data_IF_656062740522
#
_entry.id   IF_656062740522
#
_cell.length_a   1.000
_cell.length_b   1.000
_cell.length_c   1.000
_cell.angle_alpha   90.00
_cell.angle_beta   90.00
_cell.angle_gamma   90.00
#
_symmetry.space_group_name_H-M   'P 1'
#
loop_
_entity.id
_entity.type
_entity.pdbx_description
1 polymer ?
#
# COMPACT_ATOMS: atom_id res chain seq x y z
N UNK A 1 -70.34 40.50 39.03
CA UNK A 1 -70.08 41.31 40.42
C UNK A 1 -69.02 40.88 40.53
N UNK A 2 -68.45 41.91 40.81
CA UNK A 2 -67.19 42.59 41.07
C UNK A 2 -65.78 41.93 41.36
N UNK A 3 -64.79 42.77 41.41
CA UNK A 3 -64.82 44.23 41.25
C UNK A 3 -63.13 43.82 41.17
N UNK A 4 -62.73 45.00 40.21
CA UNK A 4 -61.17 45.69 40.09
C UNK A 4 -60.40 46.28 41.23
N UNK A 5 -59.24 45.45 41.59
CA UNK A 5 -58.53 46.41 42.54
C UNK A 5 -56.96 46.79 41.89
N UNK A 6 -57.26 47.80 41.39
CA UNK A 6 -55.69 48.33 40.46
C UNK A 6 -54.81 49.26 41.67
N UNK A 7 -53.31 48.09 42.15
CA UNK A 7 -52.81 48.70 42.85
C UNK A 7 -51.79 49.60 42.05
N UNK A 8 -51.84 50.79 42.59
CA UNK A 8 -51.13 51.87 41.65
C UNK A 8 -49.65 51.46 42.99
N UNK A 9 -48.36 50.74 41.37
CA UNK A 9 -47.01 50.83 41.86
C UNK A 9 -46.35 52.40 40.89
N UNK A 10 -46.23 52.92 42.30
CA UNK A 10 -45.32 54.13 42.61
C UNK A 10 -43.90 53.92 41.19
N UNK A 11 -43.59 55.50 40.66
CA UNK A 11 -42.71 55.37 39.49
C UNK A 11 -41.43 55.46 40.33
N UNK A 12 -40.74 54.37 40.43
CA UNK A 12 -39.28 53.68 40.46
C UNK A 12 -38.41 54.72 39.70
N UNK A 13 -37.89 56.23 40.31
CA UNK A 13 -36.90 57.28 40.21
C UNK A 13 -35.55 56.16 39.98
N UNK A 14 -34.54 55.86 38.78
CA UNK A 14 -33.86 55.39 38.57
C UNK A 14 -33.02 56.56 38.40
N UNK A 15 -31.83 56.63 39.42
CA UNK A 15 -30.67 57.70 39.43
C UNK A 15 -29.86 57.54 38.17
N UNK A 16 -29.75 59.03 38.08
CA UNK A 16 -28.87 59.22 36.52
C UNK A 16 -27.74 58.43 36.40
N UNK A 17 -26.80 58.51 37.78
CA UNK A 17 -25.60 57.59 37.57
C UNK A 17 -25.60 56.08 36.94
N UNK A 18 -26.70 55.35 36.24
CA UNK A 18 -26.85 54.14 36.64
C UNK A 18 -26.71 54.71 34.58
N UNK A 19 -26.71 55.31 34.14
CA UNK A 19 -27.00 55.90 32.18
C UNK A 19 -25.57 55.67 31.90
N UNK A 20 -24.63 56.51 33.09
CA UNK A 20 -23.16 56.57 33.29
C UNK A 20 -22.12 55.26 33.16
N UNK A 21 -22.54 54.31 33.92
CA UNK A 21 -22.74 53.07 34.09
C UNK A 21 -22.70 51.78 33.05
N UNK A 22 -24.05 51.99 32.50
CA UNK A 22 -24.14 51.52 31.27
C UNK A 22 -22.83 52.09 30.06
N UNK A 23 -23.09 53.45 30.37
CA UNK A 23 -22.58 53.71 28.58
C UNK A 23 -20.87 53.25 28.70
N UNK A 24 -20.75 53.46 30.32
CA UNK A 24 -18.68 53.14 30.72
C UNK A 24 -18.78 51.46 30.12
N UNK A 25 -19.51 50.17 30.33
CA UNK A 25 -19.99 49.34 30.86
C UNK A 25 -19.66 49.15 28.98
N UNK A 26 -21.00 49.55 27.84
CA UNK A 26 -20.49 49.66 26.54
C UNK A 26 -19.17 49.75 25.90
N UNK A 27 -18.87 50.76 26.34
CA UNK A 27 -17.59 51.39 25.85
C UNK A 27 -16.76 50.48 26.53
N UNK A 28 -16.48 49.79 27.56
CA UNK A 28 -14.93 48.53 27.87
C UNK A 28 -15.64 47.32 26.98
N UNK A 29 -17.03 47.01 26.71
CA UNK A 29 -17.21 46.51 25.89
C UNK A 29 -17.18 45.96 24.55
N UNK A 30 -17.10 47.35 23.79
CA UNK A 30 -16.40 47.82 22.35
C UNK A 30 -15.39 47.90 22.29
N UNK A 31 -13.89 47.91 23.39
CA UNK A 31 -13.00 47.93 23.29
C UNK A 31 -12.62 46.66 23.45
N UNK A 32 -13.17 45.90 24.26
CA UNK A 32 -13.04 44.54 24.26
C UNK A 32 -13.16 43.67 23.20
N UNK A 33 -13.84 43.88 22.39
CA UNK A 33 -14.66 42.91 21.28
C UNK A 33 -13.90 43.92 19.74
N UNK A 34 -13.16 45.03 19.57
CA UNK A 34 -12.27 45.49 18.87
C UNK A 34 -10.59 44.56 19.00
N UNK A 35 -10.39 44.48 20.22
CA UNK A 35 -8.97 44.25 20.62
C UNK A 35 -8.90 42.42 20.41
N UNK A 36 -10.17 41.74 20.56
CA UNK A 36 -10.72 40.60 20.17
C UNK A 36 -10.63 40.00 19.09
N UNK A 37 -11.40 41.00 18.20
CA UNK A 37 -11.36 41.20 16.77
C UNK A 37 -10.31 41.26 15.92
N UNK A 38 -9.32 41.79 16.86
CA UNK A 38 -7.72 42.19 15.87
C UNK A 38 -6.83 40.80 15.86
N UNK A 39 -6.98 40.32 17.31
CA UNK A 39 -6.05 39.60 17.67
C UNK A 39 -7.16 37.94 16.95
N UNK A 40 -7.93 38.15 16.72
CA UNK A 40 -8.27 36.55 15.80
C UNK A 40 -8.10 36.86 14.83
N UNK A 41 -8.25 37.96 13.65
CA UNK A 41 -7.73 37.84 12.32
C UNK A 41 -5.87 38.11 12.39
N UNK A 42 -5.32 38.40 13.54
CA UNK A 42 -3.81 38.16 13.33
C UNK A 42 -3.45 36.82 13.75
N UNK A 43 -3.86 36.25 14.68
CA UNK A 43 -3.56 34.93 14.26
C UNK A 43 -4.47 33.73 13.55
N UNK A 44 -5.28 33.95 12.51
CA UNK A 44 -5.44 33.28 11.49
C UNK A 44 -4.56 33.76 10.83
N UNK A 45 -4.21 34.29 9.98
CA UNK A 45 -3.63 35.32 8.99
C UNK A 45 -2.14 34.47 9.61
N UNK A 46 -1.43 34.67 10.78
CA UNK A 46 -0.36 34.11 10.75
C UNK A 46 -0.25 32.07 10.73
N UNK A 47 -1.29 31.87 11.28
CA UNK A 47 -1.41 30.45 10.93
C UNK A 47 -1.54 30.25 9.32
N UNK A 48 -2.38 31.25 8.63
CA UNK A 48 -2.85 30.63 7.21
C UNK A 48 -1.21 30.83 6.61
N UNK A 49 -0.30 31.83 7.11
CA UNK A 49 0.88 32.11 6.35
C UNK A 49 1.72 31.24 6.43
N UNK A 50 1.45 30.51 7.81
CA UNK A 50 2.70 29.55 8.03
C UNK A 50 2.32 27.99 7.19
N UNK A 51 1.12 27.79 7.49
CA UNK A 51 0.48 26.76 6.74
C UNK A 51 0.91 26.61 5.38
N UNK A 52 0.94 28.31 4.74
CA UNK A 52 0.77 28.27 3.20
C UNK A 52 2.73 28.25 3.04
N UNK A 53 3.71 28.35 4.12
CA UNK A 53 4.93 27.92 3.70
C UNK A 53 4.91 26.98 4.48
N UNK A 54 4.43 26.14 5.03
CA UNK A 54 4.49 24.96 4.99
C UNK A 54 3.87 23.61 4.01
N UNK A 55 3.03 24.47 3.41
CA UNK A 55 2.67 23.71 2.00
C UNK A 55 3.24 24.28 0.80
N UNK A 56 4.08 25.29 0.87
CA UNK A 56 5.26 25.56 -0.19
C UNK A 56 6.04 25.00 0.27
N UNK A 57 6.74 24.91 1.45
CA UNK A 57 8.12 23.97 1.61
C UNK A 57 7.71 22.19 1.60
N UNK A 58 6.74 21.88 2.18
CA UNK A 58 6.18 20.41 1.16
C UNK A 58 6.34 20.36 -0.15
N UNK A 59 5.64 21.19 -0.62
CA UNK A 59 5.32 20.95 -2.46
C UNK A 59 7.47 21.23 -2.96
N UNK A 60 8.34 22.27 -2.24
CA UNK A 60 9.19 22.17 -2.78
C UNK A 60 10.29 21.20 -2.50
N UNK A 61 10.05 20.32 -2.08
CA UNK A 61 10.72 19.47 -1.24
C UNK A 61 9.92 18.19 -2.37
N UNK A 62 9.40 18.51 -2.48
CA UNK A 62 8.46 17.01 -3.12
C UNK A 62 9.02 16.94 -4.85
N UNK A 63 9.14 17.93 -5.70
CA UNK A 63 9.92 18.14 -6.81
C UNK A 63 11.00 18.66 -6.98
N UNK A 64 12.05 17.68 -7.15
CA UNK A 64 13.67 18.03 -7.70
C UNK A 64 13.31 18.81 -8.72
N UNK A 65 13.80 20.22 -9.07
CA UNK A 65 13.59 20.90 -10.12
C UNK A 65 14.12 20.65 -11.66
N UNK A 66 15.63 19.61 -11.71
CA UNK A 66 15.95 18.94 -12.06
C UNK A 66 14.86 17.73 -12.98
N UNK A 67 14.42 17.15 -11.93
CA UNK A 67 13.41 16.63 -13.06
C UNK A 67 12.22 16.47 -13.53
N UNK A 68 11.75 17.98 -12.93
CA UNK A 68 10.46 18.59 -13.59
C UNK A 68 11.16 19.16 -14.88
N UNK A 69 12.42 19.44 -15.05
CA UNK A 69 12.93 20.40 -16.20
C UNK A 69 13.41 19.13 -17.29
N UNK A 70 13.90 18.00 -16.69
CA UNK A 70 14.43 16.53 -17.57
C UNK A 70 13.12 16.21 -18.35
N UNK A 71 12.42 15.92 -17.46
CA UNK A 71 10.68 14.96 -18.14
C UNK A 71 10.32 16.26 -19.33
N UNK A 72 10.18 17.15 -18.79
CA UNK A 72 9.58 18.07 -19.72
C UNK A 72 9.84 18.42 -20.87
N UNK A 73 11.26 18.22 -21.07
CA UNK A 73 12.08 17.80 -22.29
C UNK A 73 12.02 17.02 -23.27
N UNK A 74 11.48 15.38 -22.91
CA UNK A 74 11.07 14.55 -23.27
C UNK A 74 9.19 14.52 -23.63
N UNK A 75 8.65 14.94 -24.74
CA UNK A 75 7.53 14.78 -24.99
C UNK A 75 6.62 13.18 -24.67
N UNK A 76 5.37 13.84 -23.65
CA UNK A 76 4.63 12.90 -23.26
C UNK A 76 5.03 12.11 -21.86
N UNK A 77 6.52 12.63 -21.46
CA UNK A 77 6.69 12.68 -19.75
C UNK A 77 6.32 13.22 -19.18
N UNK A 78 5.37 14.34 -19.10
CA UNK A 78 4.82 15.07 -17.91
C UNK A 78 3.79 14.52 -16.96
N UNK A 79 3.20 12.84 -17.52
CA UNK A 79 2.92 12.52 -16.66
C UNK A 79 3.40 11.30 -15.66
N UNK A 80 4.30 11.34 -16.56
CA UNK A 80 5.49 9.91 -16.03
C UNK A 80 5.95 10.58 -14.20
N UNK A 81 6.23 11.19 -14.27
CA UNK A 81 6.54 12.55 -13.02
C UNK A 81 5.72 12.30 -12.14
N UNK A 82 4.80 11.88 -12.04
CA UNK A 82 3.04 11.91 -11.24
C UNK A 82 3.08 10.91 -11.15
N UNK A 83 3.84 9.54 -11.89
CA UNK A 83 3.64 8.14 -11.15
C UNK A 83 4.88 7.68 -10.47
N UNK A 84 5.84 8.31 -10.76
CA UNK A 84 7.22 8.57 -10.25
C UNK A 84 7.31 9.09 -8.35
N UNK A 85 5.89 9.99 -8.31
CA UNK A 85 5.96 10.77 -7.29
C UNK A 85 6.47 10.59 -5.99
N UNK A 86 5.86 9.12 -5.51
CA UNK A 86 5.64 8.80 -4.32
C UNK A 86 7.02 7.32 -4.27
N UNK A 87 8.48 7.33 -5.51
CA UNK A 87 9.27 6.52 -5.22
C UNK A 87 10.32 7.00 -5.92
N UNK A 88 11.31 7.61 -5.45
CA UNK A 88 12.03 8.30 -5.27
C UNK A 88 13.62 7.53 -5.91
N UNK A 89 13.47 6.92 -5.69
CA UNK A 89 14.76 5.47 -6.27
C UNK A 89 14.53 5.60 -8.01
N UNK A 90 13.40 5.31 -8.46
CA UNK A 90 12.51 5.71 -9.72
C UNK A 90 12.83 6.95 -9.94
N UNK A 91 12.32 7.73 -9.57
CA UNK A 91 12.95 9.11 -10.06
C UNK A 91 14.01 9.87 -10.41
N UNK A 92 15.14 9.12 -9.48
CA UNK A 92 16.10 9.29 -9.97
C UNK A 92 16.84 8.07 -11.25
N UNK A 93 16.21 7.09 -10.80
CA UNK A 93 16.82 6.22 -12.78
C UNK A 93 15.91 6.95 -14.04
N UNK A 94 15.17 7.16 -13.78
CA UNK A 94 14.71 8.04 -14.72
C UNK A 94 15.75 9.43 -14.86
N UNK A 95 16.16 10.12 -14.11
CA UNK A 95 17.16 11.51 -14.42
C UNK A 95 18.01 10.73 -14.80
N UNK A 96 18.78 9.44 -14.73
CA UNK A 96 19.81 8.86 -14.82
C UNK A 96 19.74 8.19 -16.36
N UNK A 97 18.30 8.51 -17.36
CA UNK A 97 18.18 7.90 -18.65
C UNK A 97 17.95 6.50 -18.54
N UNK A 98 17.21 6.14 -17.47
CA UNK A 98 17.28 4.14 -17.87
C UNK A 98 15.74 4.23 -18.28
N UNK A 99 14.87 5.56 -18.81
CA UNK A 99 13.44 5.69 -19.35
C UNK A 99 14.19 5.08 -20.59
N UNK A 100 13.28 4.18 -21.19
CA UNK A 100 13.20 4.15 -22.70
C UNK A 100 11.53 4.54 -23.67
N UNK A 101 11.65 5.02 -24.32
CA UNK A 101 10.64 5.41 -25.29
C UNK A 101 10.18 4.19 -26.30
N UNK A 102 9.04 3.80 -26.11
CA UNK A 102 8.21 2.46 -26.82
C UNK A 102 7.33 2.44 -27.80
N UNK A 103 6.43 3.26 -27.37
CA UNK A 103 5.04 3.39 -28.27
C UNK A 103 4.76 2.37 -28.96
N UNK A 104 4.41 1.10 -28.69
CA UNK A 104 3.88 0.13 -29.17
C UNK A 104 2.04 0.16 -28.58
N UNK A 105 1.56 -0.09 -29.91
CA UNK A 105 0.06 -0.62 -29.67
C UNK A 105 -0.49 -1.47 -30.27
N UNK A 106 -1.46 -1.86 -29.42
CA UNK A 106 -2.36 -2.73 -30.26
C UNK A 106 -3.69 -2.37 -29.86
N UNK A 107 -4.94 -2.67 -31.22
CA UNK A 107 -6.09 -2.27 -31.15
C UNK A 107 -7.04 -3.30 -30.79
N UNK A 108 -8.13 -2.88 -30.63
CA UNK A 108 -9.27 -3.63 -30.89
C UNK A 108 -10.84 -3.14 -31.00
N UNK A 109 -11.39 -2.89 -32.10
CA UNK A 109 -12.19 -1.88 -32.26
C UNK A 109 -11.87 -0.67 -32.37
N UNK A 110 -12.73 0.60 -31.53
CA UNK A 110 -11.82 1.97 -30.99
C UNK A 110 -10.96 1.85 -29.66
N UNK A 111 -10.76 1.12 -29.43
CA UNK A 111 -9.96 1.12 -27.83
C UNK A 111 -8.84 0.25 -28.28
N UNK A 112 -7.62 1.46 -28.17
CA UNK A 112 -6.32 1.24 -28.03
C UNK A 112 -5.64 1.20 -26.59
N UNK A 113 -4.58 0.00 -26.46
CA UNK A 113 -3.94 0.25 -25.45
C UNK A 113 -2.49 0.69 -25.92
N UNK A 114 -1.40 1.30 -25.50
CA UNK A 114 -0.52 1.41 -25.80
C UNK A 114 0.84 1.57 -24.91
N UNK A 115 1.89 0.52 -24.50
CA UNK A 115 3.09 0.54 -23.62
C UNK A 115 3.97 1.78 -24.07
N UNK A 116 3.49 3.23 -23.47
CA UNK A 116 4.37 4.25 -23.83
C UNK A 116 5.42 4.21 -23.58
N UNK A 117 5.94 3.62 -22.34
CA UNK A 117 7.68 3.94 -22.15
C UNK A 117 7.68 2.66 -20.98
N UNK A 118 9.10 2.26 -20.99
CA UNK A 118 9.79 1.52 -19.74
C UNK A 118 10.97 1.65 -19.01
N UNK A 119 10.88 1.65 -17.75
CA UNK A 119 12.07 2.24 -17.04
C UNK A 119 12.05 0.97 -16.61
N UNK A 120 13.37 0.13 -16.97
CA UNK A 120 13.82 -0.89 -16.29
C UNK A 120 15.22 -1.18 -15.84
N UNK A 121 15.61 -1.72 -14.84
CA UNK A 121 17.09 -2.65 -14.47
C UNK A 121 16.88 -4.47 -14.41
N UNK A 122 17.96 -4.68 -13.97
CA UNK A 122 17.83 -6.44 -13.83
C UNK A 122 16.94 -6.87 -12.97
N UNK A 123 16.46 -6.25 -11.64
CA UNK A 123 15.43 -6.61 -10.76
C UNK A 123 14.07 -5.97 -11.00
N UNK A 124 13.77 -5.11 -11.66
CA UNK A 124 12.85 -4.39 -11.41
C UNK A 124 12.11 -3.97 -13.23
N UNK A 125 11.02 -3.69 -13.85
CA UNK A 125 10.70 -3.12 -14.62
C UNK A 125 9.49 -2.70 -14.15
N UNK A 126 9.12 -1.45 -15.19
CA UNK A 126 7.82 -0.40 -14.83
C UNK A 126 7.75 0.06 -16.17
N UNK A 127 6.20 -0.50 -16.71
CA UNK A 127 5.71 -0.13 -18.10
C UNK A 127 4.71 0.81 -17.63
N UNK A 128 5.02 2.16 -18.06
CA UNK A 128 3.80 2.70 -18.65
C UNK A 128 2.86 3.46 -19.70
N UNK A 129 1.65 3.00 -19.53
CA UNK A 129 1.02 2.70 -20.69
C UNK A 129 -0.20 3.95 -20.61
N UNK A 130 -0.62 4.26 -22.04
CA UNK A 130 -2.02 4.62 -22.20
C UNK A 130 -3.26 3.69 -23.09
N UNK A 131 -4.08 3.72 -22.08
CA UNK A 131 -5.41 3.27 -22.27
C UNK A 131 -6.89 4.17 -22.99
N UNK A 132 -7.15 4.19 -24.87
CA UNK A 132 -7.80 5.06 -24.95
C UNK A 132 -8.87 4.18 -25.41
N UNK A 133 -10.04 4.87 -25.45
CA UNK A 133 -11.65 3.89 -25.32
C UNK A 133 -12.18 5.47 -25.78
N UNK A 134 -13.42 5.33 -26.85
CA UNK A 134 -14.82 6.33 -27.22
C UNK A 134 -15.82 6.06 -26.14
N UNK A 135 -15.61 5.09 -24.83
CA UNK A 135 -16.83 5.06 -24.16
C UNK A 135 -17.01 5.95 -23.69
N UNK A 136 -18.09 6.95 -23.22
CA UNK A 136 -18.70 8.28 -22.29
C UNK A 136 -19.43 7.46 -21.12
N UNK A 137 -20.09 6.55 -21.20
CA UNK A 137 -21.29 5.79 -20.43
C UNK A 137 -20.23 4.69 -19.64
N UNK A 138 -19.60 4.52 -19.52
CA UNK A 138 -18.81 2.77 -19.34
C UNK A 138 -17.67 3.24 -18.65
N UNK A 139 -17.04 2.17 -17.75
CA UNK A 139 -16.06 2.09 -17.05
C UNK A 139 -15.40 0.83 -18.03
N UNK A 140 -14.44 1.78 -17.82
CA UNK A 140 -12.77 0.74 -18.69
C UNK A 140 -11.53 0.50 -17.42
N UNK A 141 -11.15 -0.68 -17.75
CA UNK A 141 -9.91 -1.54 -16.71
C UNK A 141 -9.27 -2.23 -17.33
N UNK A 142 -8.01 -2.24 -16.99
CA UNK A 142 -6.89 -3.01 -17.51
C UNK A 142 -6.96 -4.58 -16.28
N UNK A 143 -7.77 -5.20 -17.08
CA UNK A 143 -8.25 -6.68 -16.25
C UNK A 143 -6.68 -7.51 -16.12
N UNK A 144 -6.30 -7.77 -16.78
CA UNK A 144 -5.15 -8.88 -17.04
C UNK A 144 -4.02 -8.27 -17.93
N UNK A 145 -2.77 -8.43 -17.73
CA UNK A 145 -1.55 -8.77 -18.50
C UNK A 145 -1.03 -9.57 -18.44
N UNK A 146 -0.83 -10.50 -19.68
CA UNK A 146 0.72 -11.24 -19.69
C UNK A 146 1.35 -10.92 -20.00
N UNK A 147 3.02 -11.27 -19.98
CA UNK A 147 3.81 -11.61 -20.60
C UNK A 147 4.81 -12.32 -20.57
N UNK A 148 5.32 -12.30 -22.41
CA UNK A 148 6.00 -13.72 -22.99
C UNK A 148 7.15 -13.21 -23.47
N UNK A 149 8.08 -14.04 -23.59
CA UNK A 149 8.93 -13.90 -24.46
C UNK A 149 8.83 -14.22 -25.86
N UNK A 150 9.18 -13.97 -27.41
CA UNK A 150 9.15 -14.20 -28.55
C UNK A 150 8.64 -15.91 -28.68
N UNK A 151 8.72 -16.80 -28.25
CA UNK A 151 8.78 -18.10 -27.86
C UNK A 151 7.39 -18.79 -27.36
N UNK A 152 6.83 -17.49 -26.99
CA UNK A 152 5.47 -17.73 -25.64
C UNK A 152 5.68 -18.47 -24.36
N UNK A 153 7.22 -18.20 -23.93
CA UNK A 153 7.26 -18.59 -22.80
C UNK A 153 6.77 -17.71 -22.22
N UNK A 154 5.73 -18.04 -20.71
CA UNK A 154 5.86 -17.08 -19.90
C UNK A 154 6.92 -16.86 -18.85
N UNK A 155 7.41 -15.73 -18.72
CA UNK A 155 8.14 -14.80 -17.60
C UNK A 155 8.21 -14.35 -16.41
N UNK A 156 8.84 -15.49 -15.52
CA UNK A 156 8.61 -15.32 -14.06
C UNK A 156 8.46 -14.31 -13.62
N UNK A 157 7.67 -13.96 -12.76
CA UNK A 157 7.22 -12.46 -12.05
C UNK A 157 6.39 -12.28 -11.03
N UNK A 158 7.11 -10.74 -10.98
CA UNK A 158 5.68 -10.59 -9.80
C UNK A 158 4.80 -9.41 -10.18
N UNK A 159 3.90 -9.30 -10.80
CA UNK A 159 3.43 -7.94 -11.02
C UNK A 159 2.40 -7.45 -10.46
N UNK A 160 1.80 -6.15 -10.09
CA UNK A 160 1.38 -5.22 -9.34
C UNK A 160 0.93 -4.09 -10.63
N UNK A 161 -0.08 -3.66 -10.36
CA UNK A 161 -1.17 -2.77 -11.18
C UNK A 161 -2.28 -1.95 -10.67
N UNK A 162 -2.55 -0.89 -10.63
CA UNK A 162 -4.11 -0.20 -10.08
C UNK A 162 -4.95 -0.60 -11.23
N UNK A 163 -6.13 -1.29 -10.56
CA UNK A 163 -7.17 -1.91 -11.41
C UNK A 163 -8.67 -0.75 -11.26
N UNK A 164 -8.22 0.70 -11.23
CA UNK A 164 -9.23 1.67 -11.42
C UNK A 164 -10.10 1.69 -12.40
N UNK A 165 -11.22 1.33 -12.16
CA UNK A 165 -12.07 1.52 -13.34
C UNK A 165 -12.52 3.81 -13.43
N UNK A 166 -12.68 3.58 -14.78
CA UNK A 166 -12.77 4.64 -15.61
C UNK A 166 -13.88 4.86 -16.53
N UNK A 167 -14.01 6.23 -16.34
CA UNK A 167 -14.96 6.85 -17.49
C UNK A 167 -14.20 7.76 -18.05
N UNK A 168 -12.99 7.92 -17.84
CA UNK A 168 -12.32 8.87 -18.62
C UNK A 168 -11.52 8.00 -20.17
N UNK A 169 -11.84 8.94 -20.87
CA UNK A 169 -11.33 8.42 -22.57
C UNK A 169 -9.94 7.89 -22.58
N UNK A 170 -9.05 8.10 -22.09
CA UNK A 170 -8.36 8.09 -21.72
C UNK A 170 -7.20 8.27 -20.54
N UNK A 171 -7.12 7.32 -20.49
CA UNK A 171 -6.11 6.40 -18.67
C UNK A 171 -5.06 6.37 -19.11
N UNK A 172 -4.34 6.36 -18.34
CA UNK A 172 -2.72 6.54 -18.31
C UNK A 172 -2.30 6.17 -16.46
N UNK A 173 -1.50 5.24 -16.98
CA UNK A 173 -1.36 4.43 -15.89
C UNK A 173 0.20 3.70 -16.01
N UNK A 174 0.68 3.07 -14.69
CA UNK A 174 1.75 1.91 -14.31
C UNK A 174 1.67 0.83 -13.81
N UNK A 175 2.48 -0.68 -14.63
CA UNK A 175 2.45 -1.79 -14.21
C UNK A 175 3.79 -1.93 -13.08
N UNK A 176 4.16 -2.37 -12.23
CA UNK A 176 5.23 -2.85 -11.84
C UNK A 176 5.57 -3.92 -11.74
N UNK A 177 6.82 -4.33 -12.63
CA UNK A 177 6.97 -5.80 -12.45
C UNK A 177 8.21 -6.05 -11.78
N UNK A 178 8.53 -7.19 -10.57
CA UNK A 178 9.38 -7.29 -9.94
C UNK A 178 9.96 -8.50 -10.67
N UNK A 179 11.03 -8.66 -11.13
CA UNK A 179 11.97 -9.76 -11.64
C UNK A 179 12.38 -10.95 -10.68
N UNK A 180 11.92 -12.43 -10.63
CA UNK A 180 12.13 -13.08 -9.92
C UNK A 180 13.98 -13.49 -10.21
N UNK A 181 14.78 -14.29 -8.97
CA UNK A 181 15.91 -14.52 -9.23
C UNK A 181 16.49 -15.69 -10.58
N UNK A 182 17.28 -15.48 -11.43
CA UNK A 182 17.78 -16.18 -12.57
C UNK A 182 16.57 -15.97 -13.70
N UNK A 183 16.31 -14.75 -14.04
CA UNK A 183 15.15 -14.57 -15.20
C UNK A 183 15.72 -13.64 -15.22
N UNK A 184 16.27 -13.33 -16.89
CA UNK A 184 16.76 -12.38 -17.51
C UNK A 184 15.54 -11.52 -18.20
N UNK A 185 15.24 -10.33 -18.43
CA UNK A 185 14.97 -9.79 -19.29
C UNK A 185 14.54 -10.20 -20.94
N UNK A 186 13.56 -10.72 -21.77
CA UNK A 186 14.12 -10.83 -23.10
C UNK A 186 14.02 -9.60 -23.70
N UNK A 187 14.45 -10.14 -24.93
CA UNK A 187 15.19 -8.78 -25.78
C UNK A 187 13.81 -7.83 -26.33
N UNK A 188 13.14 -9.16 -26.57
CA UNK A 188 11.68 -8.70 -27.57
C UNK A 188 10.57 -9.54 -26.30
N UNK A 189 9.38 -8.90 -26.29
CA UNK A 189 8.22 -9.75 -25.16
C UNK A 189 6.79 -9.30 -26.04
N UNK A 190 6.16 -9.87 -26.17
CA UNK A 190 4.94 -9.89 -26.17
C UNK A 190 4.00 -9.88 -24.96
N UNK A 191 3.42 -8.57 -24.49
CA UNK A 191 2.35 -7.87 -23.94
C UNK A 191 1.40 -8.63 -24.15
N UNK A 192 0.56 -9.25 -23.73
CA UNK A 192 -1.40 -9.48 -23.50
C UNK A 192 -1.97 -9.13 -22.92
N UNK A 193 -2.47 -8.13 -23.34
CA UNK A 193 -3.47 -7.47 -22.63
C UNK A 193 -4.89 -7.74 -22.59
N UNK A 194 -5.56 -7.79 -21.44
CA UNK A 194 -7.11 -8.20 -21.55
C UNK A 194 -7.53 -7.09 -20.52
N UNK A 195 -8.95 -6.23 -21.62
CA UNK A 195 -9.44 -5.25 -20.53
C UNK A 195 -10.74 -5.57 -20.33
N UNK A 196 -11.42 -5.09 -18.91
CA UNK A 196 -12.53 -5.28 -18.80
C UNK A 196 -13.44 -3.87 -18.87
N UNK A 197 -14.89 -4.15 -19.41
CA UNK A 197 -15.62 -3.26 -19.54
C UNK A 197 -16.97 -3.01 -18.99
N UNK A 198 -17.97 -2.37 -18.01
CA UNK A 198 -18.63 -2.97 -17.00
C UNK A 198 -18.72 -3.80 -16.37
N UNK A 199 -17.91 -4.19 -16.05
CA UNK A 199 -17.28 -5.72 -15.21
C UNK A 199 -17.70 -7.01 -16.16
N UNK A 200 -17.26 -6.35 -17.38
CA UNK A 200 -17.29 -7.76 -18.18
C UNK A 200 -15.76 -7.83 -18.91
N UNK A 201 -15.32 -8.75 -18.63
CA UNK A 201 -13.66 -9.45 -19.40
C UNK A 201 -13.89 -9.38 -20.88
N UNK A 202 -13.42 -8.81 -21.60
CA UNK A 202 -12.98 -8.77 -22.97
C UNK A 202 -12.95 -10.27 -23.54
N UNK A 203 -13.39 -10.43 -24.52
CA UNK A 203 -13.20 -11.99 -24.77
C UNK A 203 -11.72 -12.00 -25.59
N UNK A 204 -11.54 -11.57 -26.36
CA UNK A 204 -10.69 -11.08 -27.27
C UNK A 204 -8.97 -9.92 -26.90
N UNK A 205 -7.81 -10.56 -26.38
CA UNK A 205 -6.95 -9.90 -25.39
C UNK A 205 -6.13 -9.17 -27.18
N UNK A 206 -6.02 -7.95 -26.39
CA UNK A 206 -4.90 -7.05 -27.36
C UNK A 206 -3.26 -8.16 -26.99
N UNK A 207 -2.58 -8.24 -28.51
CA UNK A 207 -1.27 -8.85 -28.33
C UNK A 207 -0.53 -7.48 -28.97
N UNK A 208 0.55 -7.20 -28.02
CA UNK A 208 1.45 -5.75 -28.26
C UNK A 208 3.02 -6.50 -28.33
N UNK A 209 3.72 -6.43 -29.17
CA UNK A 209 5.39 -6.66 -29.25
C UNK A 209 5.80 -5.50 -29.17
N UNK A 210 6.95 -5.82 -27.86
CA UNK A 210 8.19 -4.35 -27.92
C UNK A 210 9.54 -4.76 -27.55
N UNK A 211 10.29 -4.36 -27.73
CA UNK A 211 11.62 -4.46 -27.16
C UNK A 211 12.29 -3.71 -26.01
N UNK A 212 12.87 -4.51 -25.12
CA UNK A 212 14.07 -3.34 -24.83
C UNK A 212 15.05 -3.57 -24.50
N UNK A 213 15.26 -2.60 -24.75
CA UNK A 213 17.22 -2.06 -24.89
C UNK A 213 17.67 -2.27 -23.41
N UNK A 214 18.17 -3.56 -23.12
CA UNK A 214 19.40 -4.01 -21.95
C UNK A 214 20.53 -3.12 -22.20
N UNK A 215 21.44 -2.60 -22.86
CA UNK A 215 22.60 -1.93 -22.60
C UNK A 215 22.28 -0.29 -21.97
N UNK A 216 20.78 0.04 -22.09
CA UNK A 216 20.99 1.38 -20.85
C UNK A 216 20.94 0.69 -19.35
N UNK A 217 20.81 -0.49 -19.18
CA UNK A 217 21.00 -0.47 -17.59
C UNK A 217 22.22 -1.63 -17.55
N UNK A 218 22.61 -2.39 -17.96
CA UNK A 218 23.97 -3.06 -18.25
C UNK A 218 25.19 -2.41 -17.50
N UNK A 219 25.48 -1.49 -17.71
CA UNK A 219 26.17 -0.20 -17.73
C UNK A 219 26.13 -0.07 -16.03
N UNK A 220 24.94 -0.31 -15.47
CA UNK A 220 24.53 -0.27 -13.58
C UNK A 220 24.97 -1.07 -13.11
N UNK A 221 26.35 -1.85 -12.38
CA UNK A 221 26.36 -2.89 -11.50
C UNK A 221 25.95 -2.34 -10.12
N UNK A 222 25.23 -3.63 -9.89
CA UNK A 222 24.98 -3.83 -8.49
C UNK A 222 25.78 -3.21 -7.16
N UNK A 223 25.81 -2.67 -6.76
CA UNK A 223 26.49 -2.01 -5.27
C UNK A 223 25.89 -3.15 -4.05
N UNK A 224 26.98 -4.09 -3.47
CA UNK A 224 26.30 -4.94 -2.40
C UNK A 224 27.05 -4.61 -0.95
N UNK A 225 26.52 -4.25 0.29
CA UNK A 225 26.73 -4.08 1.40
C UNK A 225 26.76 -5.26 2.17
N UNK A 226 27.80 -5.93 2.68
CA UNK A 226 27.65 -7.18 3.58
C UNK A 226 27.37 -6.18 4.76
N UNK A 227 26.46 -6.73 5.66
CA UNK A 227 26.37 -6.32 6.71
C UNK A 227 26.34 -7.17 8.01
N UNK A 228 25.69 -8.45 8.05
CA UNK A 228 26.18 -9.81 8.63
C UNK A 228 25.97 -9.05 10.20
N UNK A 229 24.92 -8.66 10.70
CA UNK A 229 24.39 -7.82 12.03
C UNK A 229 22.94 -9.02 12.40
N UNK A 230 23.53 -9.30 13.81
CA UNK A 230 22.39 -10.04 14.48
C UNK A 230 21.83 -8.97 15.48
N UNK A 231 20.34 -8.83 14.69
CA UNK A 231 18.86 -8.17 16.06
C UNK A 231 18.36 -9.33 16.35
N UNK A 232 17.97 -8.79 18.18
CA UNK A 232 17.34 -9.74 18.73
C UNK A 232 16.40 -8.31 19.39
N UNK A 233 14.72 -9.03 19.09
CA UNK A 233 13.60 -7.93 19.33
C UNK A 233 12.64 -9.04 20.21
N UNK A 234 12.52 -8.93 21.60
CA UNK A 234 11.47 -9.50 22.52
C UNK A 234 11.73 -11.25 22.19
N UNK A 235 13.42 -11.65 22.07
CA UNK A 235 13.71 -12.66 22.57
C UNK A 235 13.80 -13.67 20.96
N UNK A 236 13.54 -12.78 20.16
CA UNK A 236 13.40 -13.43 18.73
C UNK A 236 14.73 -12.92 17.94
N UNK A 237 15.26 -13.29 17.18
CA UNK A 237 16.42 -13.82 16.81
C UNK A 237 16.50 -13.47 14.93
N UNK A 238 17.06 -12.63 14.50
CA UNK A 238 17.50 -12.29 12.81
C UNK A 238 18.92 -11.80 12.44
N UNK A 239 19.22 -12.02 11.11
CA UNK A 239 20.63 -11.64 11.11
C UNK A 239 20.06 -10.47 9.59
N UNK A 240 20.46 -9.25 9.77
CA UNK A 240 20.96 -9.05 8.59
C UNK A 240 22.17 -9.11 7.45
N UNK A 241 21.28 -10.05 6.53
CA UNK A 241 22.72 -10.49 5.81
C UNK A 241 23.59 -9.41 5.02
N UNK A 242 22.66 -8.80 4.27
CA UNK A 242 23.32 -8.15 3.11
C UNK A 242 22.20 -7.28 2.35
N UNK A 243 22.79 -5.47 2.10
CA UNK A 243 21.98 -5.12 1.59
C UNK A 243 22.47 -4.67 0.13
N UNK A 244 21.80 -5.71 -1.23
CA UNK A 244 22.16 -5.17 -2.39
C UNK A 244 21.29 -4.20 -3.15
N UNK A 245 21.83 -2.67 -3.76
CA UNK A 245 21.46 -1.44 -4.26
C UNK A 245 21.59 -1.92 -5.69
N UNK A 246 20.08 -1.93 -6.01
CA UNK A 246 20.63 -1.84 -7.63
C UNK A 246 19.67 -0.46 -8.21
N UNK A 247 19.28 -0.48 -9.62
CA UNK A 247 19.05 1.23 -10.17
C UNK A 247 17.84 1.46 -9.61
N UNK A 248 16.67 0.85 -9.56
CA UNK A 248 15.36 1.01 -9.86
C UNK A 248 14.60 0.53 -8.25
N UNK A 249 15.79 -0.08 -7.17
CA UNK A 249 15.34 -0.89 -6.40
C UNK A 249 16.41 -1.00 -5.41
N UNK A 250 16.19 -1.17 -3.67
CA UNK A 250 17.39 -1.53 -3.00
C UNK A 250 16.22 -3.21 -2.35
N UNK A 251 17.68 -4.16 -2.09
CA UNK A 251 17.42 -5.57 -1.70
C UNK A 251 17.89 -5.55 -0.22
N UNK A 252 17.20 -5.99 0.86
CA UNK A 252 17.40 -5.92 2.02
C UNK A 252 16.86 -8.02 2.40
N UNK A 253 18.41 -8.52 2.38
CA UNK A 253 18.50 -9.50 2.70
C UNK A 253 18.77 -9.81 4.43
N UNK A 254 17.55 -10.39 4.91
CA UNK A 254 17.58 -10.71 6.49
C UNK A 254 16.97 -12.73 6.64
N UNK A 255 17.31 -12.72 7.46
CA UNK A 255 17.53 -14.40 7.39
C UNK A 255 17.11 -14.84 9.18
N UNK A 256 16.05 -15.21 9.58
CA UNK A 256 15.42 -15.51 11.30
C UNK A 256 16.00 -16.95 11.48
N UNK A 257 16.26 -16.51 12.50
CA UNK A 257 16.60 -17.79 13.59
C UNK A 257 15.67 -19.13 13.55
N UNK A 258 15.65 -20.32 13.30
CA UNK A 258 14.87 -21.27 13.08
C UNK A 258 14.45 -21.40 14.66
N UNK A 259 15.25 -20.90 15.46
CA UNK A 259 15.09 -21.25 17.11
C UNK A 259 14.02 -20.31 17.84
N UNK A 260 13.32 -19.36 17.05
CA UNK A 260 12.63 -18.56 17.05
C UNK A 260 11.07 -19.26 17.42
N UNK A 261 10.56 -18.82 18.79
CA UNK A 261 9.25 -19.15 19.08
C UNK A 261 8.39 -18.96 18.28
N UNK A 262 8.69 -17.28 17.84
CA UNK A 262 7.28 -16.57 16.78
C UNK A 262 7.89 -16.97 15.40
N UNK A 263 6.74 -16.83 14.80
CA UNK A 263 6.43 -16.77 13.14
C UNK A 263 6.68 -15.40 12.99
N UNK A 264 7.47 -14.35 12.71
CA UNK A 264 7.39 -13.26 12.01
C UNK A 264 7.05 -13.33 10.65
N UNK A 265 5.68 -12.30 10.45
CA UNK A 265 5.13 -11.92 8.74
C UNK A 265 6.03 -11.32 8.18
N UNK A 266 5.93 -9.74 8.88
CA UNK A 266 6.77 -8.54 8.43
C UNK A 266 6.62 -7.40 9.49
N UNK A 267 7.65 -6.65 8.91
CA UNK A 267 7.93 -5.19 9.47
C UNK A 267 7.25 -4.08 9.40
N UNK A 268 6.59 -3.62 9.99
CA UNK A 268 6.16 -2.35 10.09
C UNK A 268 6.76 -1.47 9.88
N UNK A 269 6.75 -0.58 8.87
CA UNK A 269 7.60 0.68 8.05
C UNK A 269 9.09 0.93 7.90
N UNK A 270 9.25 -0.90 6.99
CA UNK A 270 10.97 -1.32 7.48
C UNK A 270 11.40 0.16 6.36
N UNK A 271 12.07 0.80 6.71
CA UNK A 271 13.19 1.57 5.63
C UNK A 271 14.24 1.79 6.21
N UNK A 272 14.87 2.32 4.86
CA UNK A 272 16.65 2.62 4.78
C UNK A 272 16.37 4.16 5.42
N UNK A 273 17.38 4.74 6.21
CA UNK A 273 17.51 6.51 6.50
C UNK A 273 19.06 7.21 6.50
N UNK A 274 18.84 7.94 5.59
CA UNK A 274 20.50 8.40 5.24
C UNK A 274 20.97 9.49 6.72
N UNK A 275 21.79 9.72 6.62
CA UNK A 275 22.62 11.13 7.61
C UNK A 275 21.84 11.85 7.74
N UNK A 276 21.08 12.37 6.77
CA UNK A 276 20.38 13.27 6.60
C UNK A 276 18.85 13.21 7.16
N UNK A 277 18.47 12.02 7.54
CA UNK A 277 17.12 11.64 8.08
C UNK A 277 16.45 11.37 6.94
N UNK A 278 16.79 11.48 5.56
CA UNK A 278 15.73 11.32 4.51
C UNK A 278 15.86 9.55 4.27
N UNK A 279 14.48 9.41 3.93
CA UNK A 279 13.75 7.64 4.37
C UNK A 279 14.02 6.90 3.00
N UNK A 280 14.09 5.97 2.27
CA UNK A 280 13.88 5.25 1.64
C UNK A 280 13.08 3.86 1.91
N UNK A 281 12.19 3.56 1.33
CA UNK A 281 10.64 2.97 2.08
C UNK A 281 10.32 2.53 1.05
N UNK A 282 9.25 1.78 1.22
CA UNK A 282 8.66 1.05 -0.10
C UNK A 282 6.91 1.74 0.30
N UNK A 283 6.01 2.19 -0.54
CA UNK A 283 4.70 2.60 -0.01
C UNK A 283 4.01 1.17 -0.58
N UNK A 284 2.74 1.59 -0.12
CA UNK A 284 1.30 0.51 0.05
C UNK A 284 1.32 -0.16 1.04
N UNK A 285 0.83 -1.33 0.85
CA UNK A 285 0.19 -2.75 2.44
C UNK A 285 0.85 -2.76 2.78
N UNK A 286 2.70 -3.08 2.66
CA UNK A 286 3.58 -3.50 3.46
C UNK A 286 4.92 -3.21 2.43
N UNK A 287 5.60 -4.10 2.80
CA UNK A 287 7.03 -4.33 2.09
C UNK A 287 6.84 -5.18 1.13
N UNK A 288 7.02 -5.24 -0.44
CA UNK A 288 6.94 -6.39 -1.15
C UNK A 288 8.60 -7.13 -0.50
N UNK A 289 8.08 -8.82 -0.32
CA UNK A 289 9.13 -9.64 0.52
C UNK A 289 8.91 -10.88 -0.62
N UNK A 290 10.29 -11.39 -1.18
CA UNK A 290 10.47 -12.37 -1.20
C UNK A 290 10.67 -13.65 -0.30
N UNK A 291 10.64 -15.14 -0.37
CA UNK A 291 11.42 -15.87 0.12
C UNK A 291 12.70 -16.22 -0.22
N UNK A 292 13.58 -16.05 0.52
CA UNK A 292 14.90 -16.66 0.31
C UNK A 292 15.47 -18.18 0.94
N UNK A 293 15.41 -19.14 0.76
CA UNK A 293 15.41 -20.09 1.16
C UNK A 293 15.06 -20.41 2.35
N UNK A 294 15.28 -21.43 3.02
CA UNK A 294 14.81 -21.85 4.55
C UNK A 294 14.81 -20.56 5.61
N UNK A 295 14.12 -20.02 5.90
CA UNK A 295 14.15 -18.90 6.97
C UNK A 295 14.87 -17.63 6.60
N UNK A 296 14.90 -17.38 5.23
CA UNK A 296 15.59 -16.53 4.72
C UNK A 296 14.22 -15.69 4.06
N UNK A 297 14.54 -14.27 3.70
CA UNK A 297 13.64 -12.99 3.48
C UNK A 297 14.49 -12.10 2.37
N UNK A 298 13.88 -11.71 0.77
CA UNK A 298 14.17 -10.34 0.31
C UNK A 298 13.39 -9.39 0.98
N UNK A 299 13.36 -8.56 1.63
CA UNK A 299 12.84 -6.91 1.14
C UNK A 299 13.57 -6.21 0.43
N UNK A 300 12.41 -5.78 -0.34
CA UNK A 300 12.07 -4.80 -1.55
C UNK A 300 11.96 -3.16 -1.30
N UNK A 301 13.22 -2.41 -1.36
CA UNK A 301 13.09 -0.73 -0.66
C UNK A 301 13.16 -0.20 -1.94
N UNK A 302 12.95 1.02 -2.04
CA UNK A 302 13.22 2.50 -3.02
C UNK A 302 14.77 2.49 -2.69
N UNK A 303 15.20 2.11 -4.38
CA UNK A 303 16.98 2.34 -4.67
C UNK A 303 17.02 3.77 -3.92
N UNK A 304 18.66 3.53 -3.19
CA UNK A 304 19.35 4.43 -3.11
C UNK A 304 20.73 4.54 -3.79
N UNK A 305 20.64 3.76 -4.85
CA UNK A 305 21.79 3.96 -5.84
C UNK A 305 22.56 5.31 -6.71
N UNK A 306 21.83 6.28 -6.70
CA UNK A 306 21.93 7.56 -7.26
C UNK A 306 22.23 8.49 -5.56
N UNK A 307 21.85 8.24 -4.75
CA UNK A 307 21.81 8.98 -3.56
C UNK A 307 23.28 8.99 -3.21
N UNK A 308 23.96 7.55 -2.88
CA UNK A 308 25.19 7.50 -2.24
C UNK A 308 25.06 8.19 -0.82
N UNK A 309 24.55 7.59 0.08
CA UNK A 309 24.86 8.12 1.09
C UNK A 309 25.63 7.50 1.83
N UNK A 310 26.57 8.36 2.92
CA UNK A 310 27.40 8.38 3.66
C UNK A 310 27.27 7.22 4.84
N UNK A 311 25.91 7.62 5.30
CA UNK A 311 25.64 6.27 6.46
C UNK A 311 24.19 6.07 6.62
N UNK A 312 23.94 5.12 6.88
CA UNK A 312 22.97 4.76 6.48
C UNK A 312 22.40 3.36 7.21
N UNK A 313 21.15 3.25 7.86
CA UNK A 313 20.53 2.80 9.19
C UNK A 313 19.51 2.05 8.49
N UNK A 314 18.93 0.85 9.07
CA UNK A 314 18.19 0.24 8.78
C UNK A 314 17.24 0.02 9.97
N UNK A 315 15.88 0.71 9.85
CA UNK A 315 14.58 1.03 10.51
C UNK A 315 13.14 0.32 10.50
N UNK A 316 12.84 -0.65 11.35
CA UNK A 316 11.41 -1.18 11.75
C UNK A 316 10.49 -0.11 12.86
N UNK A 317 9.73 -0.11 12.83
CA UNK A 317 8.72 0.80 13.62
C UNK A 317 8.03 -0.39 14.62
N UNK A 318 7.78 -1.08 13.91
CA UNK A 318 7.32 -2.75 14.62
C UNK A 318 7.69 -3.98 14.11
N UNK A 319 7.28 -5.35 14.70
CA UNK A 319 7.48 -6.67 13.89
C UNK A 319 6.08 -7.54 13.61
N UNK A 320 5.45 -8.10 13.17
CA UNK A 320 4.49 -8.33 13.41
C UNK A 320 4.90 -9.93 13.48
N UNK A 321 4.63 -10.46 14.45
CA UNK A 321 4.61 -12.01 14.64
C UNK A 321 3.88 -12.66 15.89
N UNK A 322 3.35 -13.94 15.55
CA UNK A 322 2.88 -14.83 16.37
C UNK A 322 3.45 -16.38 16.54
N UNK A 323 2.65 -16.91 17.77
CA UNK A 323 3.70 -18.23 17.96
C UNK A 323 3.62 -19.29 17.09
N UNK A 324 4.43 -19.87 16.83
CA UNK A 324 4.59 -21.15 15.69
C UNK A 324 3.16 -22.14 15.49
N UNK A 325 3.05 -22.00 16.68
CA UNK A 325 1.87 -23.19 17.30
C UNK A 325 0.83 -22.78 17.13
N UNK A 326 0.62 -21.16 16.65
CA UNK A 326 -0.79 -20.38 16.61
C UNK A 326 -0.48 -19.98 15.03
N UNK A 327 -0.27 -20.57 14.36
CA UNK A 327 0.05 -20.47 12.51
C UNK A 327 -1.18 -21.09 11.89
N UNK A 328 -1.51 -22.18 12.14
CA UNK A 328 -2.64 -23.01 11.83
C UNK A 328 -4.06 -22.80 12.95
N UNK A 329 -4.64 -21.87 12.21
CA UNK A 329 -6.06 -22.21 13.08
C UNK A 329 -6.77 -23.05 12.52
N UNK A 330 -8.20 -23.70 13.25
CA UNK A 330 -8.30 -24.93 13.64
C UNK A 330 -10.20 -24.51 13.84
N UNK A 331 -11.29 -25.32 12.77
CA UNK A 331 -12.50 -24.61 12.78
C UNK A 331 -13.35 -26.29 13.22
N UNK A 332 -13.73 -26.20 14.12
CA UNK A 332 -14.67 -27.38 14.38
C UNK A 332 -15.75 -27.55 13.68
N UNK A 333 -15.68 -28.39 12.53
CA UNK A 333 -16.94 -28.60 11.49
C UNK A 333 -18.39 -28.68 11.87
N UNK A 334 -18.43 -28.84 13.19
CA UNK A 334 -20.21 -29.02 13.38
C UNK A 334 -20.81 -27.85 14.11
N UNK A 335 -20.09 -27.36 14.87
CA UNK A 335 -20.21 -26.25 16.02
C UNK A 335 -19.67 -24.77 15.12
N UNK A 336 -18.72 -24.54 14.41
CA UNK A 336 -17.82 -23.35 14.05
C UNK A 336 -16.95 -22.89 14.88
N UNK A 337 -16.80 -23.30 15.84
CA UNK A 337 -16.08 -22.88 16.98
C UNK A 337 -14.45 -23.11 16.48
N UNK A 338 -13.47 -22.03 16.65
CA UNK A 338 -12.29 -21.64 16.54
C UNK A 338 -11.50 -22.07 17.73
N UNK A 339 -10.77 -23.13 17.40
CA UNK A 339 -9.53 -23.48 18.02
C UNK A 339 -7.90 -23.12 17.73
N UNK A 340 -7.09 -22.92 18.36
CA UNK A 340 -5.68 -22.39 17.99
C UNK A 340 -5.71 -21.30 17.49
N UNK A 341 -6.67 -20.44 17.57
CA UNK A 341 -6.54 -18.35 17.53
C UNK A 341 -5.40 -18.15 18.30
N UNK A 342 -4.70 -17.11 17.92
CA UNK A 342 -3.66 -16.43 18.83
C UNK A 342 -4.32 -15.58 20.11
N UNK A 343 -5.45 -14.90 19.60
CA UNK A 343 -6.17 -14.37 20.48
C UNK A 343 -7.55 -14.44 20.07
N UNK A 344 -8.46 -12.95 21.11
CA UNK A 344 -10.00 -13.17 20.62
C UNK A 344 -10.24 -12.34 19.69
N UNK A 345 -9.32 -11.76 18.78
CA UNK A 345 -9.65 -10.82 17.64
C UNK A 345 -10.50 -11.10 16.42
N UNK A 346 -9.68 -12.80 16.16
CA UNK A 346 -10.38 -13.36 14.87
C UNK A 346 -11.48 -14.20 15.34
N UNK A 347 -12.92 -13.91 14.76
CA UNK A 347 -13.69 -14.98 15.14
C UNK A 347 -14.64 -15.39 13.91
N UNK A 348 -15.01 -16.53 13.63
CA UNK A 348 -15.44 -17.03 12.61
C UNK A 348 -17.11 -16.23 12.95
N UNK A 349 -17.62 -15.77 11.93
CA UNK A 349 -18.89 -15.61 11.81
C UNK A 349 -20.14 -15.92 11.71
N UNK A 350 -19.62 -17.34 10.61
CA UNK A 350 -20.47 -18.31 10.11
C UNK A 350 -19.54 -19.40 8.81
N UNK A 351 -20.26 -20.72 9.33
CA UNK A 351 -20.11 -21.49 8.90
C UNK A 351 -21.11 -21.85 7.74
N UNK A 352 -20.83 -22.32 6.64
CA UNK A 352 -21.98 -22.87 5.90
C UNK A 352 -21.13 -24.23 4.95
N UNK A 353 -22.07 -25.07 5.21
CA UNK A 353 -21.77 -26.39 4.36
C UNK A 353 -23.04 -27.06 3.53
N UNK A 354 -23.02 -26.67 1.92
CA UNK A 354 -24.22 -27.13 1.20
C UNK A 354 -23.45 -28.35 0.21
N UNK A 355 -23.64 -29.09 0.21
CA UNK A 355 -22.76 -30.06 -0.50
C UNK A 355 -21.63 -30.32 -0.54
N UNK A 356 -21.09 -29.96 -1.92
CA UNK A 356 -19.07 -29.96 -1.78
C UNK A 356 -18.62 -28.34 -1.45
N UNK A 357 -19.09 -27.76 -0.90
CA UNK A 357 -19.34 -26.32 -0.35
C UNK A 357 -18.88 -25.93 0.32
N UNK A 358 -17.80 -25.43 1.19
CA UNK A 358 -18.23 -24.46 1.99
C UNK A 358 -17.75 -23.21 2.36
N UNK A 359 -18.71 -22.52 2.83
CA UNK A 359 -17.93 -20.90 3.13
C UNK A 359 -17.62 -20.37 4.30
N UNK A 360 -17.45 -19.62 4.49
CA UNK A 360 -16.95 -19.37 6.22
C UNK A 360 -16.52 -17.78 5.89
N UNK A 361 -17.37 -17.25 6.87
CA UNK A 361 -17.07 -15.71 7.24
C UNK A 361 -15.97 -15.41 8.20
N UNK A 362 -15.01 -14.40 8.39
CA UNK A 362 -14.43 -14.02 9.57
C UNK A 362 -14.50 -12.52 9.51
N UNK A 363 -14.65 -12.25 11.09
CA UNK A 363 -14.49 -11.01 11.53
C UNK A 363 -12.86 -10.99 12.38
N UNK A 364 -11.90 -9.99 11.53
CA UNK A 364 -10.97 -9.84 12.25
C UNK A 364 -10.43 -7.89 12.74
N UNK A 365 -10.27 -8.14 14.45
CA UNK A 365 -10.27 -6.61 14.75
C UNK A 365 -8.87 -6.28 15.07
N UNK A 366 -8.74 -5.17 14.54
CA UNK A 366 -7.86 -4.65 14.11
C UNK A 366 -7.57 -3.31 14.97
N UNK A 367 -6.20 -2.88 15.91
CA UNK A 367 -5.98 -1.74 16.75
C UNK A 367 -6.71 -0.56 15.64
N UNK A 368 -7.14 0.68 16.32
CA UNK A 368 -7.56 1.72 16.23
C UNK A 368 -6.49 2.45 14.87
N UNK A 369 -5.58 2.14 15.92
CA UNK A 369 -4.20 3.22 15.03
C UNK A 369 -3.55 2.44 13.63
N UNK A 370 -3.60 1.12 13.93
CA UNK A 370 -3.14 0.50 12.84
C UNK A 370 -3.60 0.51 11.02
N UNK A 371 -3.18 0.53 10.58
CA UNK A 371 -3.83 1.43 8.84
C UNK A 371 -3.65 0.01 7.81
N UNK A 372 -3.02 -1.09 8.32
CA UNK A 372 -2.74 -2.12 7.79
C UNK A 372 -4.00 -2.91 6.94
N UNK A 373 -3.65 -3.16 6.17
CA UNK A 373 -4.97 -4.17 5.75
C UNK A 373 -4.56 -5.80 5.70
N UNK A 374 -4.99 -6.70 6.43
CA UNK A 374 -4.17 -7.60 6.53
C UNK A 374 -5.23 -8.80 5.97
N UNK A 375 -4.67 -9.49 5.11
CA UNK A 375 -5.18 -10.70 4.18
C UNK A 375 -4.78 -11.87 4.88
N UNK A 376 -5.32 -12.37 6.22
CA UNK A 376 -4.72 -13.27 7.39
C UNK A 376 -4.96 -14.81 7.32
N UNK A 377 -5.50 -14.85 6.46
CA UNK A 377 -6.26 -15.83 5.56
C UNK A 377 -5.77 -16.69 4.61
N UNK A 378 -5.03 -17.49 4.58
CA UNK A 378 -4.54 -18.51 3.41
C UNK A 378 -5.62 -19.39 2.14
N UNK A 379 -5.12 -19.48 1.50
CA UNK A 379 -5.76 -20.15 0.78
C UNK A 379 -6.15 -21.72 0.51
N UNK A 380 -4.98 -22.10 1.51
CA UNK A 380 -5.11 -23.55 1.81
C UNK A 380 -5.75 -24.04 2.59
N UNK A 381 -7.04 -24.55 2.27
CA UNK A 381 -7.94 -25.08 3.19
C UNK A 381 -7.74 -26.60 3.17
N UNK A 382 -7.31 -27.14 4.37
CA UNK A 382 -6.99 -28.44 4.43
C UNK A 382 -7.98 -29.20 5.61
N UNK A 383 -8.83 -30.21 5.50
CA UNK A 383 -9.55 -31.18 6.38
C UNK A 383 -8.77 -32.45 7.35
N UNK A 384 -9.34 -32.61 8.34
CA UNK A 384 -8.97 -33.95 9.14
C UNK A 384 -8.59 -35.35 8.39
N UNK A 385 -9.63 -35.10 8.04
CA UNK A 385 -9.64 -36.33 6.37
C UNK A 385 -8.55 -36.41 5.43
N UNK A 386 -8.33 -34.94 5.07
CA UNK A 386 -7.29 -35.14 3.77
C UNK A 386 -8.41 -34.49 2.93
N UNK A 387 -9.03 -34.41 2.49
CA UNK A 387 -10.01 -33.54 1.53
C UNK A 387 -9.21 -32.41 0.78
N UNK A 388 -9.21 -32.27 -0.50
CA UNK A 388 -8.39 -31.01 -1.00
C UNK A 388 -9.64 -30.58 -1.11
N UNK A 389 -9.26 -28.69 -1.52
CA UNK A 389 -9.57 -27.75 -1.82
C UNK A 389 -9.72 -27.02 -2.69
N UNK A 390 -10.66 -26.44 -3.83
CA UNK A 390 -10.30 -25.10 -4.06
C UNK A 390 -10.88 -23.94 -3.51
N UNK A 391 -9.71 -22.76 -3.57
CA UNK A 391 -10.47 -21.62 -3.63
C UNK A 391 -11.30 -20.87 -4.39
N UNK A 392 -12.86 -20.80 -4.29
CA UNK A 392 -13.62 -20.49 -5.56
C UNK A 392 -13.60 -18.69 -5.67
N UNK A 393 -13.80 -18.51 -4.10
CA UNK A 393 -14.01 -17.27 -4.13
C UNK A 393 -13.64 -16.30 -2.49
N UNK A 394 -12.85 -15.47 -2.67
CA UNK A 394 -12.18 -14.64 -1.40
C UNK A 394 -12.69 -13.10 -2.05
N UNK A 395 -13.42 -12.69 -0.59
CA UNK A 395 -13.61 -11.05 -0.43
C UNK A 395 -13.31 -10.63 0.65
N UNK A 396 -13.04 -9.00 0.56
CA UNK A 396 -12.29 -8.51 2.29
C UNK A 396 -13.28 -7.04 2.36
N UNK A 397 -13.70 -6.92 3.30
CA UNK A 397 -14.01 -5.15 3.63
C UNK A 397 -13.76 -4.76 4.68
N UNK A 398 -13.92 -3.39 5.19
CA UNK A 398 -13.78 -3.04 6.58
C UNK A 398 -14.78 -2.19 6.86
N UNK A 399 -14.62 -1.97 8.29
CA UNK A 399 -15.73 -0.73 8.48
C UNK A 399 -14.76 0.50 8.08
N UNK A 400 -15.67 1.49 8.37
CA UNK A 400 -15.60 2.92 8.12
C UNK A 400 -14.40 3.74 9.08
N UNK A 401 -14.22 2.73 10.03
CA UNK A 401 -13.54 3.35 11.00
C UNK A 401 -11.97 2.60 11.12
N UNK A 402 -12.03 1.45 9.75
CA UNK A 402 -10.79 0.43 9.50
C UNK A 402 -10.71 -0.74 10.78
N UNK A 403 -11.24 -0.68 11.64
CA UNK A 403 -11.44 -1.04 13.34
C UNK A 403 -11.36 -2.64 12.92
N UNK A 404 -12.22 -3.04 12.52
CA UNK A 404 -12.91 -4.69 11.83
C UNK A 404 -12.97 -5.09 10.28
N UNK A 405 -12.03 -5.59 9.98
CA UNK A 405 -12.25 -6.57 8.83
C UNK A 405 -12.64 -7.94 8.31
N UNK A 406 -13.45 -7.72 7.61
CA UNK A 406 -14.52 -8.94 7.35
C UNK A 406 -13.92 -9.62 6.11
N UNK A 407 -13.83 -11.06 6.12
CA UNK A 407 -13.12 -11.84 4.84
C UNK A 407 -14.68 -13.15 4.65
N UNK A 408 -14.60 -12.52 3.57
CA UNK A 408 -15.54 -14.46 2.94
C UNK A 408 -15.20 -14.68 2.01
N UNK A 409 -15.22 -16.12 2.01
CA UNK A 409 -14.32 -17.35 1.52
C UNK A 409 -15.48 -18.55 1.54
N UNK A 410 -14.81 -18.66 0.51
CA UNK A 410 -15.70 -20.13 -0.60
C UNK A 410 -14.89 -21.29 -1.09
N UNK A 411 -14.68 -22.39 -0.98
CA UNK A 411 -14.07 -23.82 -0.75
C UNK A 411 -15.00 -24.80 -1.73
N UNK A 412 -14.06 -24.97 -2.95
CA UNK A 412 -15.01 -26.26 -3.58
C UNK A 412 -14.19 -27.69 -2.96
N UNK A 413 -14.75 -28.49 -2.53
CA UNK A 413 -14.12 -29.64 -2.40
C UNK A 413 -13.95 -30.62 -3.64
N UNK A 414 -12.69 -30.62 -3.86
CA UNK A 414 -12.30 -32.00 -5.23
C UNK A 414 -12.11 -33.10 -4.99
N UNK A 415 -11.70 -33.74 -3.42
CA UNK A 415 -12.29 -35.12 -3.07
C UNK A 415 -12.54 -35.70 -2.08
N UNK A 416 -13.58 -36.22 -2.23
CA UNK A 416 -14.61 -37.24 -0.68
C UNK A 416 -13.34 -38.09 -0.12
N UNK A 417 -13.23 -37.68 0.51
CA UNK A 417 -11.78 -39.28 0.97
C UNK A 417 -12.80 -39.30 2.73
N UNK A 418 -13.74 -38.52 2.70
CA UNK A 418 -15.01 -38.92 4.32
C UNK A 418 -15.62 -37.42 4.52
N UNK A 419 -16.40 -37.10 5.94
CA UNK A 419 -17.01 -35.73 6.11
C UNK A 419 -15.72 -35.90 7.38
N UNK A 420 -15.35 -34.57 6.91
CA UNK A 420 -14.49 -33.50 7.97
C UNK A 420 -15.52 -33.43 9.31
N UNK A 421 -14.34 -33.68 10.19
CA UNK A 421 -14.75 -33.22 11.55
C UNK A 421 -13.85 -31.77 11.99
N UNK A 422 -12.87 -31.42 11.48
CA UNK A 422 -12.56 -30.05 11.37
C UNK A 422 -12.08 -30.07 10.07
N UNK A 423 -12.07 -28.46 10.24
CA UNK A 423 -11.07 -27.63 8.73
C UNK A 423 -10.20 -26.93 9.41
N UNK A 424 -9.03 -26.77 9.07
CA UNK A 424 -7.40 -25.63 9.22
C UNK A 424 -6.92 -24.94 8.26
N UNK A 425 -7.15 -24.05 8.25
CA UNK A 425 -5.76 -23.25 7.18
C UNK A 425 -5.16 -22.18 8.06
N UNK A 426 -3.68 -21.81 7.16
CA UNK A 426 -2.50 -20.97 8.31
C UNK A 426 -2.80 -19.72 7.69
N UNK A 427 -2.71 -19.00 8.52
CA UNK A 427 -2.51 -17.32 8.98
C UNK A 427 -1.19 -16.98 8.08
N UNK A 428 -1.91 -16.27 7.29
CA UNK A 428 -0.63 -15.47 6.98
C UNK A 428 -0.01 -13.70 6.69
N UNK A 429 -0.75 -13.71 7.85
CA UNK A 429 -0.77 -12.47 8.43
C UNK A 429 -1.59 -12.23 9.85
N UNK A 430 -1.15 -11.35 10.93
CA UNK A 430 -2.32 -11.32 12.14
C UNK A 430 -1.61 -9.81 12.35
N UNK A 431 -3.03 -9.27 13.10
CA UNK A 431 -2.08 -7.17 13.88
C UNK A 431 -1.37 -7.98 15.42
N UNK A 432 -0.59 -8.80 15.72
CA UNK A 432 0.09 -9.02 16.50
C UNK A 432 1.47 -8.32 16.60
N UNK A 433 1.91 -7.98 17.69
CA UNK A 433 3.62 -7.80 17.32
C UNK A 433 4.40 -7.84 18.58
N UNK A 434 5.82 -8.09 18.50
CA UNK A 434 6.44 -7.96 19.53
C UNK A 434 6.65 -6.79 20.39
N UNK A 435 7.04 -7.10 21.78
CA UNK A 435 7.65 -5.68 22.44
C UNK A 435 8.64 -5.32 21.86
N UNK A 436 8.93 -4.08 21.38
CA UNK A 436 10.19 -3.46 20.38
C UNK A 436 10.14 -3.03 19.17
N UNK A 437 11.10 -2.26 18.78
CA UNK A 437 11.70 -1.81 17.62
C UNK A 437 12.95 -2.19 17.20
N UNK A 438 13.28 -1.82 16.12
CA UNK A 438 15.24 -2.04 15.88
C UNK A 438 15.52 -1.10 15.38
N UNK A 439 16.75 -0.59 14.71
CA UNK A 439 17.26 0.40 14.30
C UNK A 439 18.99 0.42 14.28
N UNK A 440 19.70 -0.27 13.24
CA UNK A 440 21.03 -0.48 13.09
C UNK A 440 21.53 0.19 11.74
N UNK A 441 22.85 0.39 12.40
CA UNK A 441 23.37 1.28 10.92
C UNK A 441 23.75 -0.25 10.47
N UNK A 442 23.79 0.30 8.98
CA UNK A 442 24.17 -1.13 8.09
C UNK A 442 25.01 -0.44 7.12
N UNK A 443 25.98 0.92 6.73
CA UNK A 443 26.69 1.33 6.11
C UNK A 443 27.26 2.64 7.14
#
# INVERSE_FOLDING_TARGET
MCDNEKKNASPFMVPAEIDQYIRRGMEQAKELRQNRSRNRWVRVGSSLVACLFIFVFIFSVRLSPAVAAYVSSIPGMEKIVEFLRDDKGLQKAAEHNLVQNIGASGSTGDVTFTIDQVLADEKRMVLFYTLKHPFTDKKVALHKIELSDQTGNKWKRVMSWSSMESEDPVIQNRIDIVIEEATEIPDAMTAKVTLEIDNLEQKTPLLIDFAVDKNKFKTFEKKVYPVMKEVTVDGQRFTIEQIAVFPTQTEVSIRFDPANQKHVFDFDKLRLEDEKGETFAFWGNGVPVRDNGENGRVYHLESIYFVEPEKLILKADGIRAIDKDKLQIVIDAKTGTLTNVPNDRLKLTALRQVDDVVGMDFSLKVPPQDKHSYISLGNDLTDDVGNEYDSVQASSSSTDDESIQNYSMLFKRKTNKGKPTSYSFPLSSYPERLQGTFSIEVK
#
